data_IF_240707088370
#
_entry.id   IF_240707088370
#
_cell.length_a   1.000
_cell.length_b   1.000
_cell.length_c   1.000
_cell.angle_alpha   90.00
_cell.angle_beta   90.00
_cell.angle_gamma   90.00
#
_symmetry.space_group_name_H-M   'P 1'
#
loop_
_entity.id
_entity.type
_entity.pdbx_description
1 polymer ?
#
# COMPACT_ATOMS: atom_id res chain seq x y z
N UNK A 1 14.73 25.99 -69.36
CA UNK A 1 13.92 25.40 -69.09
C UNK A 1 14.39 24.64 -67.47
N UNK A 2 14.06 25.48 -66.32
CA UNK A 2 14.29 24.55 -65.36
C UNK A 2 13.37 23.87 -64.75
N UNK A 3 13.77 22.76 -64.36
CA UNK A 3 12.40 22.18 -63.49
C UNK A 3 11.96 22.86 -62.21
N UNK A 4 10.63 23.06 -61.94
CA UNK A 4 10.01 23.95 -60.96
C UNK A 4 10.28 22.19 -60.12
N UNK A 5 11.04 22.41 -58.80
CA UNK A 5 11.50 21.63 -57.74
C UNK A 5 9.55 22.07 -57.05
N UNK A 6 9.51 20.57 -56.33
CA UNK A 6 7.99 20.09 -55.78
C UNK A 6 8.06 21.08 -54.16
N UNK A 7 7.88 21.96 -54.44
CA UNK A 7 7.07 22.45 -52.62
C UNK A 7 6.40 21.24 -52.20
N UNK A 8 5.86 20.76 -52.72
CA UNK A 8 4.70 19.63 -52.03
C UNK A 8 5.57 18.18 -51.37
N UNK A 9 6.36 17.96 -51.65
CA UNK A 9 7.68 17.17 -51.14
C UNK A 9 7.94 17.82 -49.65
N UNK A 10 8.69 19.23 -49.37
CA UNK A 10 9.02 19.34 -48.26
C UNK A 10 8.22 19.16 -46.69
N UNK A 11 6.77 19.63 -47.76
CA UNK A 11 6.01 20.09 -46.28
C UNK A 11 5.74 18.38 -46.01
N UNK A 12 5.44 17.15 -46.67
CA UNK A 12 4.98 16.24 -46.79
C UNK A 12 6.31 15.35 -45.10
N UNK A 13 7.21 15.61 -45.41
CA UNK A 13 8.39 15.17 -45.01
C UNK A 13 8.28 16.08 -43.27
N UNK A 14 8.19 17.15 -42.94
CA UNK A 14 8.01 17.97 -41.83
C UNK A 14 6.72 17.37 -40.96
N UNK A 15 5.41 17.16 -42.04
CA UNK A 15 4.60 16.84 -41.32
C UNK A 15 4.69 15.34 -40.32
N UNK A 16 5.42 14.44 -41.33
CA UNK A 16 5.77 12.60 -41.17
C UNK A 16 6.80 12.85 -39.78
N UNK A 17 7.83 13.68 -40.01
CA UNK A 17 8.64 14.16 -38.37
C UNK A 17 8.30 14.70 -37.35
N UNK A 18 7.18 15.55 -38.04
CA UNK A 18 6.47 16.11 -36.63
C UNK A 18 5.73 15.02 -35.63
N UNK A 19 4.93 14.39 -36.51
CA UNK A 19 3.81 13.46 -36.31
C UNK A 19 4.71 12.38 -35.74
N UNK A 20 5.72 11.71 -35.94
CA UNK A 20 6.26 10.81 -35.78
C UNK A 20 6.99 10.69 -34.19
N UNK A 21 7.87 12.32 -34.19
CA UNK A 21 8.24 12.85 -32.98
C UNK A 21 7.28 13.37 -31.86
N UNK A 22 5.83 13.15 -32.13
CA UNK A 22 4.98 13.54 -31.01
C UNK A 22 4.46 11.87 -30.81
N UNK A 23 4.49 11.10 -31.51
CA UNK A 23 4.32 9.82 -31.34
C UNK A 23 5.48 9.26 -29.87
N UNK A 24 6.67 9.13 -30.65
CA UNK A 24 7.77 8.97 -29.70
C UNK A 24 7.74 9.66 -28.78
N UNK A 25 7.39 10.94 -28.47
CA UNK A 25 7.00 11.70 -27.27
C UNK A 25 5.86 11.09 -26.18
N UNK A 26 5.29 10.76 -26.76
CA UNK A 26 3.69 10.46 -26.27
C UNK A 26 4.13 8.82 -25.71
N UNK A 27 4.41 8.33 -26.30
CA UNK A 27 4.79 6.51 -26.01
C UNK A 27 5.73 6.89 -24.55
N UNK A 28 6.79 7.39 -24.64
CA UNK A 28 8.17 7.61 -23.59
C UNK A 28 7.62 8.21 -22.72
N UNK A 29 6.68 9.04 -22.74
CA UNK A 29 6.08 9.72 -21.28
C UNK A 29 4.84 8.60 -20.84
N UNK A 30 4.36 7.75 -21.04
CA UNK A 30 3.63 6.51 -20.75
C UNK A 30 3.85 5.74 -20.05
N UNK A 31 5.53 5.46 -21.00
CA UNK A 31 6.52 4.72 -20.12
C UNK A 31 6.54 4.84 -18.39
N UNK A 32 7.15 6.28 -19.06
CA UNK A 32 7.77 6.93 -17.80
C UNK A 32 7.03 7.04 -16.67
N UNK A 33 5.75 7.73 -16.66
CA UNK A 33 4.59 8.03 -16.14
C UNK A 33 3.72 6.63 -15.32
N UNK A 34 3.55 5.75 -16.75
CA UNK A 34 3.41 4.26 -15.98
C UNK A 34 4.11 3.71 -14.85
N UNK A 35 5.62 3.67 -15.31
CA UNK A 35 6.42 2.81 -14.79
C UNK A 35 6.41 3.57 -13.24
N UNK A 36 6.51 4.68 -13.07
CA UNK A 36 6.47 5.52 -12.29
C UNK A 36 5.62 5.62 -10.83
N UNK A 37 4.21 5.17 -11.50
CA UNK A 37 3.21 4.80 -10.71
C UNK A 37 3.03 3.44 -10.42
N UNK A 38 3.98 2.91 -11.58
CA UNK A 38 3.89 1.15 -10.75
C UNK A 38 5.05 1.22 -9.89
N UNK A 39 5.68 1.64 -9.92
CA UNK A 39 6.65 1.58 -8.60
C UNK A 39 6.48 2.12 -7.14
N UNK A 40 5.90 3.30 -7.04
CA UNK A 40 5.46 3.81 -6.13
C UNK A 40 3.96 2.78 -5.67
N UNK A 41 3.31 2.33 -6.17
CA UNK A 41 2.55 1.20 -5.30
C UNK A 41 2.71 0.25 -5.10
N UNK A 42 4.53 -0.72 -5.38
CA UNK A 42 5.04 -1.69 -5.02
C UNK A 42 5.37 -1.31 -3.56
N UNK A 43 6.46 -0.37 -4.01
CA UNK A 43 7.20 0.24 -2.51
C UNK A 43 5.79 0.41 -1.49
N UNK A 44 5.04 0.64 -1.49
CA UNK A 44 3.48 0.56 -0.36
C UNK A 44 3.40 -0.08 0.25
N UNK A 45 2.95 -1.58 -0.75
CA UNK A 45 2.68 -2.96 -0.27
C UNK A 45 3.77 -3.29 0.47
N UNK A 46 4.73 -3.03 0.33
CA UNK A 46 6.19 -3.55 0.82
C UNK A 46 5.92 -2.82 2.41
N UNK A 47 5.66 -1.76 2.00
CA UNK A 47 5.87 -1.04 3.62
C UNK A 47 4.69 -1.64 4.44
N UNK A 48 3.51 -1.67 3.64
CA UNK A 48 2.40 -2.05 4.69
C UNK A 48 2.69 -4.06 4.93
N UNK A 49 2.95 -4.63 4.72
CA UNK A 49 3.53 -5.82 4.54
C UNK A 49 4.72 -5.68 5.92
N UNK A 50 5.43 -5.18 6.16
CA UNK A 50 6.25 -4.97 6.99
C UNK A 50 5.78 -4.42 8.24
N UNK A 51 4.74 -3.23 8.29
CA UNK A 51 4.13 -2.82 9.18
C UNK A 51 3.18 -3.43 9.52
N UNK A 52 2.49 -4.84 9.12
CA UNK A 52 1.51 -5.75 9.41
C UNK A 52 2.58 -6.72 9.99
N UNK A 53 3.26 -7.21 9.93
CA UNK A 53 4.11 -8.34 10.54
C UNK A 53 4.83 -7.61 11.62
N UNK A 54 5.12 -6.21 11.95
CA UNK A 54 5.59 -5.58 13.00
C UNK A 54 4.68 -5.54 14.01
N UNK A 55 3.34 -5.38 13.70
CA UNK A 55 2.18 -5.82 14.61
C UNK A 55 1.60 -6.56 14.73
N UNK A 56 1.61 -7.94 14.01
CA UNK A 56 1.89 -8.96 14.25
C UNK A 56 2.62 -9.70 15.76
N UNK A 57 3.86 -9.12 15.24
CA UNK A 57 4.88 -9.63 16.19
C UNK A 57 4.83 -8.86 17.56
N UNK A 58 4.30 -7.33 17.49
CA UNK A 58 3.91 -6.67 19.00
C UNK A 58 2.63 -7.58 19.39
N UNK A 59 1.42 -7.73 19.07
CA UNK A 59 0.62 -8.82 19.25
C UNK A 59 0.62 -9.60 19.87
N UNK A 60 1.98 -10.78 19.24
CA UNK A 60 2.51 -11.48 19.96
C UNK A 60 3.45 -11.82 21.01
N UNK A 61 4.04 -10.14 21.08
CA UNK A 61 4.21 -10.15 22.34
C UNK A 61 3.80 -9.70 23.72
N UNK A 62 2.69 -9.36 23.61
CA UNK A 62 1.14 -9.38 24.50
C UNK A 62 1.11 -10.76 25.39
N UNK A 63 1.40 -11.79 24.84
CA UNK A 63 1.44 -13.28 25.26
C UNK A 63 0.01 -13.73 25.40
N UNK A 64 0.05 -14.57 26.34
CA UNK A 64 -1.44 -15.03 26.70
C UNK A 64 -2.42 -14.89 27.55
N UNK A 65 -3.60 -14.35 27.79
CA UNK A 65 -4.38 -13.73 26.70
C UNK A 65 -3.48 -13.21 25.83
N UNK A 66 -4.51 -13.61 24.02
CA UNK A 66 -4.06 -12.16 23.62
C UNK A 66 -4.72 -11.02 23.52
N UNK A 67 -4.70 -9.54 23.10
CA UNK A 67 -4.98 -8.53 23.64
C UNK A 67 -6.99 -8.76 22.67
N UNK A 68 -7.60 -7.90 23.29
CA UNK A 68 -9.16 -8.29 22.33
C UNK A 68 -8.89 -7.32 20.90
N UNK A 69 -9.89 -7.54 20.08
CA UNK A 69 -9.60 -7.10 18.80
C UNK A 69 -10.27 -5.38 18.85
N UNK A 70 -9.42 -4.92 17.96
CA UNK A 70 -9.62 -3.28 17.54
C UNK A 70 -10.15 -3.16 16.11
N UNK A 71 -10.93 -1.70 16.35
CA UNK A 71 -11.17 -0.87 15.28
C UNK A 71 -10.12 -0.72 14.21
N UNK A 72 -10.40 -0.63 12.88
CA UNK A 72 -9.40 -0.17 11.90
C UNK A 72 -8.96 0.91 12.32
N UNK A 73 -7.56 1.52 12.37
CA UNK A 73 -7.05 2.85 12.56
C UNK A 73 -6.16 3.27 11.49
N UNK A 74 -6.46 4.45 10.64
CA UNK A 74 -7.33 5.62 11.78
C UNK A 74 -8.55 4.93 11.18
N UNK A 75 -10.03 5.53 11.81
CA UNK A 75 -10.86 5.26 11.67
C UNK A 75 -11.64 5.92 10.78
N UNK A 76 -11.09 7.07 9.98
CA UNK A 76 -11.76 7.77 9.13
C UNK A 76 -10.82 8.00 8.00
N UNK A 77 -11.21 8.02 6.69
CA UNK A 77 -10.64 8.37 5.93
C UNK A 77 -10.80 8.97 4.52
N UNK A 78 -12.13 10.06 4.19
CA UNK A 78 -12.12 11.13 3.02
C UNK A 78 -10.82 11.71 2.23
N UNK A 79 -10.33 11.40 1.48
CA UNK A 79 -9.59 12.57 0.57
C UNK A 79 -8.09 12.75 1.27
N UNK A 80 -7.51 12.39 1.93
CA UNK A 80 -6.05 12.32 2.23
C UNK A 80 -5.34 11.38 2.64
N UNK A 81 -3.65 10.97 2.35
CA UNK A 81 -2.75 9.92 2.82
C UNK A 81 -3.33 10.46 4.96
N UNK A 82 -3.37 8.82 5.24
CA UNK A 82 -3.51 8.56 6.18
C UNK A 82 -2.77 9.65 7.29
N UNK A 83 -3.46 10.00 8.18
CA UNK A 83 -2.73 11.33 8.93
C UNK A 83 -3.65 9.97 10.51
N UNK A 84 -2.89 9.10 11.12
CA UNK A 84 -3.10 9.00 12.19
C UNK A 84 -2.18 9.53 13.32
N UNK A 85 -3.51 10.07 14.48
CA UNK A 85 -2.38 10.57 15.73
C UNK A 85 -2.21 9.86 16.26
N UNK A 86 -1.05 9.86 17.48
CA UNK A 86 -0.50 8.79 18.23
C UNK A 86 -1.50 8.69 19.27
N UNK A 87 -2.93 9.22 19.61
CA UNK A 87 -4.10 8.50 20.04
C UNK A 87 -5.13 7.35 19.12
N UNK A 88 -4.63 7.35 18.19
CA UNK A 88 -5.01 6.21 17.42
C UNK A 88 -4.52 4.92 17.83
N UNK A 89 -3.41 4.95 18.35
CA UNK A 89 -2.85 3.78 18.45
C UNK A 89 -2.88 3.31 19.73
N UNK A 90 -3.65 3.82 20.48
CA UNK A 90 -4.09 3.53 22.10
C UNK A 90 -4.97 2.50 22.35
N UNK A 91 -5.33 1.53 21.68
CA UNK A 91 -5.33 0.72 22.06
C UNK A 91 -4.74 -0.60 23.04
N UNK A 92 -5.20 -1.32 23.58
CA UNK A 92 -4.34 -2.74 24.23
C UNK A 92 -3.51 -3.22 23.14
N UNK A 93 -4.16 -4.07 21.89
CA UNK A 93 -3.23 -4.90 20.76
C UNK A 93 -2.36 -3.71 20.00
N UNK A 94 -2.13 -2.58 20.22
CA UNK A 94 -1.52 -1.41 19.64
C UNK A 94 -0.17 -1.20 20.93
N UNK A 95 -0.39 -1.85 22.10
CA UNK A 95 0.73 -1.35 23.38
C UNK A 95 0.73 -2.38 24.42
N UNK A 96 1.63 -3.73 23.61
CA UNK A 96 2.30 -4.94 24.32
C UNK A 96 3.82 -4.44 25.07
N UNK A 97 3.92 -5.18 25.65
CA UNK A 97 5.18 -5.01 26.11
C UNK A 97 6.62 -5.35 24.94
N UNK A 98 7.12 -4.00 25.02
CA UNK A 98 7.83 -3.66 24.16
C UNK A 98 7.30 -2.20 23.51
N UNK A 99 6.02 -1.61 24.22
CA UNK A 99 5.85 -0.05 23.28
C UNK A 99 4.19 0.49 22.65
N UNK A 100 4.28 0.92 22.23
CA UNK A 100 3.40 1.53 21.48
C UNK A 100 3.54 1.30 19.83
N UNK A 101 2.93 0.52 19.24
CA UNK A 101 2.77 0.19 17.55
C UNK A 101 3.20 1.95 17.34
N UNK A 102 3.73 2.17 16.32
CA UNK A 102 3.58 3.24 15.44
C UNK A 102 4.01 3.17 14.56
N UNK A 103 3.56 3.29 13.22
CA UNK A 103 3.64 3.33 12.03
C UNK A 103 5.10 4.75 11.55
N UNK A 104 6.00 4.13 10.91
CA UNK A 104 7.29 5.04 10.68
C UNK A 104 6.90 5.98 10.03
N UNK A 105 6.19 5.84 8.92
CA UNK A 105 5.64 6.84 7.57
C UNK A 105 3.94 7.24 8.09
N UNK A 106 3.92 8.16 6.91
CA UNK A 106 2.36 8.31 6.18
C UNK A 106 1.58 7.34 6.02
N UNK A 107 0.64 6.82 6.29
CA UNK A 107 -0.11 5.26 5.55
C UNK A 107 -1.05 5.74 4.73
N UNK A 108 -1.03 4.43 3.54
CA UNK A 108 -2.09 4.44 2.70
C UNK A 108 -2.92 3.07 3.46
N UNK A 109 -2.48 2.48 4.31
CA UNK A 109 -2.89 1.33 4.81
C UNK A 109 -4.02 1.83 6.38
N UNK A 110 -5.14 1.44 6.77
CA UNK A 110 -5.74 1.03 8.16
C UNK A 110 -5.23 -0.52 8.49
N UNK A 111 -5.51 -0.28 9.52
CA UNK A 111 -4.43 -1.39 10.31
C UNK A 111 -5.46 -1.60 11.20
N UNK A 112 -6.00 -2.97 12.00
CA UNK A 112 -6.70 -3.83 12.94
C UNK A 112 -6.34 -5.11 13.61
N UNK A 113 -6.40 -5.50 14.64
CA UNK A 113 -6.52 -6.88 15.26
C UNK A 113 -7.80 -7.43 15.24
N UNK A 114 -7.47 -8.47 14.73
CA UNK A 114 -8.91 -9.25 14.82
C UNK A 114 -8.41 -10.67 15.77
N UNK A 115 -8.73 -10.84 17.39
CA UNK A 115 -8.97 -11.90 18.38
C UNK A 115 -9.93 -12.68 17.64
N UNK A 116 -9.52 -14.47 17.26
CA UNK A 116 -10.39 -15.40 17.13
C UNK A 116 -10.70 -16.27 18.25
N UNK A 117 -9.31 -16.28 19.35
CA UNK A 117 -9.24 -17.08 20.43
C UNK A 117 -8.29 -16.42 21.26
N UNK A 118 -8.30 -16.89 22.65
CA UNK A 118 -6.88 -16.82 23.64
C UNK A 118 -5.67 -16.74 23.10
N UNK A 119 -5.67 -17.71 21.71
CA UNK A 119 -4.03 -17.74 21.43
C UNK A 119 -3.80 -17.52 20.15
N UNK A 120 -4.96 -16.95 19.65
CA UNK A 120 -5.12 -17.30 17.88
C UNK A 120 -5.94 -15.86 17.17
N UNK A 121 -5.20 -15.15 16.70
CA UNK A 121 -6.10 -14.17 15.71
C UNK A 121 -5.19 -13.73 14.92
N UNK A 122 -5.28 -12.70 13.76
CA UNK A 122 -4.71 -11.76 12.83
C UNK A 122 -5.12 -10.69 12.94
N UNK A 123 -3.75 -9.59 12.34
CA UNK A 123 -3.89 -8.33 12.06
C UNK A 123 -4.24 -7.88 10.53
N UNK A 124 -4.75 -7.53 10.50
CA UNK A 124 -5.56 -6.83 8.73
C UNK A 124 -4.93 -5.60 8.27
N UNK A 125 -4.26 -5.59 7.37
CA UNK A 125 -4.20 -4.00 7.16
C UNK A 125 -4.88 -4.07 5.47
N UNK A 126 -5.43 -2.88 5.59
CA UNK A 126 -6.68 -2.54 4.49
C UNK A 126 -5.86 -1.21 3.92
N UNK A 127 -5.86 -1.46 2.37
CA UNK A 127 -5.09 -0.13 1.37
C UNK A 127 -6.54 0.31 1.07
N UNK A 128 -6.56 1.15 0.68
CA UNK A 128 -7.50 2.52 -0.47
C UNK A 128 -6.05 3.20 -1.13
N UNK A 129 -6.57 2.84 -2.53
CA UNK A 129 -4.47 3.11 -2.93
C UNK A 129 -5.21 4.37 -3.72
N UNK A 130 -6.92 4.82 -4.58
CA UNK A 130 -7.23 5.86 -5.01
C UNK A 130 -8.27 6.71 -4.15
N UNK A 131 -8.54 6.56 -2.82
CA UNK A 131 -8.78 7.11 -1.75
C UNK A 131 -10.20 7.26 -2.05
N UNK A 132 -11.07 6.08 -2.87
CA UNK A 132 -12.30 6.25 -2.97
C UNK A 132 -13.16 5.62 -1.62
N UNK A 133 -12.80 4.96 -0.88
CA UNK A 133 -13.57 4.38 0.39
C UNK A 133 -13.70 3.20 0.45
N UNK A 134 -12.95 2.58 -0.81
CA UNK A 134 -12.79 1.20 -0.55
C UNK A 134 -11.75 0.31 -0.73
N UNK A 135 -11.31 -0.73 -0.37
CA UNK A 135 -10.57 -1.45 0.06
C UNK A 135 -10.16 -2.15 -1.07
N UNK A 136 -8.66 -1.80 -1.80
CA UNK A 136 -8.37 -2.28 -2.93
C UNK A 136 -7.67 -3.33 -2.64
N UNK A 137 -6.65 -3.65 -1.36
CA UNK A 137 -5.64 -4.44 -1.04
C UNK A 137 -6.10 -4.81 0.84
N UNK A 138 -5.77 -6.36 0.85
CA UNK A 138 -5.96 -6.57 1.86
C UNK A 138 -4.34 -7.72 2.43
N UNK A 139 -4.16 -7.28 3.45
CA UNK A 139 -2.81 -7.78 3.73
C UNK A 139 -3.21 -8.53 5.26
N UNK A 140 -2.69 -9.87 5.37
CA UNK A 140 -3.20 -10.50 6.67
C UNK A 140 -1.91 -11.25 7.31
N UNK A 141 -1.72 -11.18 8.53
CA UNK A 141 -0.51 -11.84 9.38
C UNK A 141 -1.25 -12.34 10.59
N UNK A 142 -1.03 -14.15 10.92
CA UNK A 142 -1.73 -14.37 11.86
C UNK A 142 -0.88 -14.52 12.85
N UNK A 143 -1.14 -14.39 14.18
CA UNK A 143 -0.51 -14.68 15.39
C UNK A 143 -1.17 -15.78 16.02
N UNK A 144 -0.80 -17.26 15.84
CA UNK A 144 -0.54 -17.79 16.61
C UNK A 144 0.36 -18.50 18.05
N UNK A 145 -0.52 -18.53 18.92
CA UNK A 145 0.53 -18.85 20.77
C UNK A 145 0.45 -20.07 21.06
N UNK A 146 1.23 -20.68 21.07
CA UNK A 146 1.46 -22.33 21.89
C UNK A 146 2.19 -22.67 22.66
N UNK A 147 1.39 -23.11 24.29
CA UNK A 147 2.53 -22.58 25.47
C UNK A 147 3.60 -22.47 25.51
N UNK A 148 3.92 -21.63 25.63
CA UNK A 148 5.23 -20.85 26.16
C UNK A 148 5.99 -19.77 25.03
N UNK A 149 5.13 -19.85 23.82
CA UNK A 149 5.74 -19.10 22.71
C UNK A 149 4.70 -18.52 21.76
N UNK A 150 4.68 -17.46 20.85
CA UNK A 150 3.88 -17.59 20.13
C UNK A 150 4.50 -17.21 18.71
N UNK A 151 3.84 -17.59 17.49
CA UNK A 151 4.62 -17.62 16.39
C UNK A 151 3.40 -16.96 15.25
N UNK A 152 4.61 -15.92 14.45
CA UNK A 152 3.93 -14.60 13.36
C UNK A 152 3.92 -15.39 11.76
N UNK A 153 2.74 -15.65 11.20
CA UNK A 153 2.73 -16.59 10.25
C UNK A 153 2.68 -15.25 8.90
N UNK A 154 3.63 -15.12 8.25
CA UNK A 154 4.00 -14.90 6.86
C UNK A 154 3.13 -13.19 6.66
N UNK A 155 2.29 -12.45 6.16
CA UNK A 155 2.03 -11.78 5.50
C UNK A 155 1.23 -12.41 4.47
N UNK A 156 0.15 -12.68 4.00
CA UNK A 156 0.05 -13.10 2.54
C UNK A 156 -1.01 -11.71 2.05
N UNK A 157 -0.81 -11.41 0.57
CA UNK A 157 -1.54 -10.37 0.02
C UNK A 157 -2.70 -11.00 -0.92
N UNK A 158 -3.92 -10.18 -0.42
CA UNK A 158 -5.29 -10.24 -1.45
C UNK A 158 -5.80 -9.60 -1.83
N UNK A 159 -5.28 -9.39 -3.42
CA UNK A 159 -6.19 -8.48 -4.60
C UNK A 159 -7.08 -8.32 -4.28
N UNK A 160 -8.18 -7.23 -4.14
CA UNK A 160 -9.70 -6.87 -4.79
C UNK A 160 -10.06 -6.91 -6.27
N UNK A 161 -9.24 -7.05 -7.21
CA UNK A 161 -9.52 -6.70 -8.48
C UNK A 161 -11.08 -7.04 -8.92
#
# INVERSE_FOLDING_TARGET
>A
MAPSANSSSRTTLWIVLGVGGLFVFGLVSLLVLGGYLYVKDQRLLEEAEKDTARLAKRVAACGVPLPESTEAVPKDVPSKPFDSAPGDWAAPAFTCEGGTFTPSRPQLYRFRWLKESDQKGRVIGEGDANFDGKVDTTIESEVDCTSGSCEVITPHVKSHF
#
